data_IF_501797756221
#
_entry.id   IF_501797756221
#
_cell.length_a   1.000
_cell.length_b   1.000
_cell.length_c   1.000
_cell.angle_alpha   90.00
_cell.angle_beta   90.00
_cell.angle_gamma   90.00
#
_symmetry.space_group_name_H-M   'P 1'
#
loop_
_entity.id
_entity.type
_entity.pdbx_description
1 polymer ?
#
# COMPACT_ATOMS: atom_id res chain seq x y z
N UNK A 1 -9.73 12.32 -19.64
CA UNK A 1 -8.95 11.98 -19.23
C UNK A 1 -9.25 12.23 -17.52
N UNK A 2 -9.80 13.35 -17.04
CA UNK A 2 -10.20 13.61 -15.18
C UNK A 2 -10.61 12.77 -15.15
N UNK A 3 -11.44 11.61 -15.62
CA UNK A 3 -12.82 11.42 -15.05
C UNK A 3 -12.12 10.32 -13.70
N UNK A 4 -10.51 9.49 -14.20
CA UNK A 4 -10.50 8.57 -12.82
C UNK A 4 -9.88 8.94 -11.24
N UNK A 5 -8.87 10.03 -11.63
CA UNK A 5 -8.47 10.45 -9.68
C UNK A 5 -9.75 11.25 -8.98
N UNK A 6 -11.31 11.47 -9.74
CA UNK A 6 -12.04 11.96 -8.95
C UNK A 6 -12.57 11.90 -8.07
N UNK A 7 -12.74 10.05 -7.42
CA UNK A 7 -13.26 9.73 -6.40
C UNK A 7 -11.75 9.63 -5.15
N UNK A 8 -10.40 9.96 -5.84
CA UNK A 8 -9.40 9.62 -4.84
C UNK A 8 -9.30 11.48 -4.34
N UNK A 9 -9.68 12.60 -5.34
CA UNK A 9 -9.47 13.79 -5.07
C UNK A 9 -10.83 13.74 -3.84
N UNK A 10 -11.30 13.19 -4.02
CA UNK A 10 -12.59 13.72 -2.91
C UNK A 10 -12.46 12.70 -1.73
N UNK A 11 -11.87 11.83 -1.35
CA UNK A 11 -11.44 10.71 -0.27
C UNK A 11 -10.45 11.21 -0.06
N UNK A 12 -9.40 11.27 -0.61
CA UNK A 12 -8.44 11.58 0.15
C UNK A 12 -8.27 12.92 1.16
N UNK A 13 -8.75 13.53 1.25
CA UNK A 13 -8.50 14.91 1.90
C UNK A 13 -8.98 14.40 3.05
N UNK A 14 -10.38 13.62 3.22
CA UNK A 14 -11.11 13.04 4.38
C UNK A 14 -10.30 11.62 5.43
N UNK A 15 -9.29 11.05 4.80
CA UNK A 15 -8.43 10.28 4.98
C UNK A 15 -7.67 10.53 5.70
N UNK A 16 -7.47 9.85 7.03
CA UNK A 16 -6.00 10.32 7.76
C UNK A 16 -4.89 8.90 7.32
N UNK A 17 -4.83 8.16 5.96
CA UNK A 17 -4.01 6.92 5.56
C UNK A 17 -4.26 7.25 4.15
N UNK A 18 -2.79 6.65 3.26
CA UNK A 18 -3.30 6.33 2.15
C UNK A 18 -2.63 4.80 1.79
N UNK A 19 -3.16 3.96 1.52
CA UNK A 19 -2.49 2.54 1.05
C UNK A 19 -2.70 2.45 -0.16
N UNK A 20 -1.95 1.84 -1.25
CA UNK A 20 -1.83 1.84 -2.51
C UNK A 20 -1.33 0.37 -2.93
N UNK A 21 -1.15 -0.16 -4.09
CA UNK A 21 -0.46 -1.07 -5.08
C UNK A 21 -1.35 -1.21 -6.24
N UNK A 22 -0.13 -0.95 -6.98
CA UNK A 22 -0.14 -0.61 -8.05
C UNK A 22 1.48 -0.26 -8.92
N UNK A 23 1.19 0.23 -10.09
CA UNK A 23 2.92 0.31 -10.64
C UNK A 23 2.73 1.69 -10.50
N UNK A 24 4.25 2.07 -10.60
CA UNK A 24 4.78 3.33 -10.20
C UNK A 24 6.73 3.76 -10.65
N UNK A 25 6.74 4.56 -10.28
CA UNK A 25 8.44 4.85 -11.25
C UNK A 25 8.95 5.62 -9.85
N UNK A 26 9.90 6.46 -10.08
CA UNK A 26 10.68 7.16 -9.45
C UNK A 26 9.50 8.50 -8.92
N UNK A 27 8.60 8.96 -9.85
CA UNK A 27 7.83 9.96 -9.81
C UNK A 27 6.60 10.08 -9.91
N UNK A 28 6.01 8.91 -9.68
CA UNK A 28 4.25 8.58 -10.30
C UNK A 28 4.35 7.11 -9.09
N UNK A 29 2.99 7.19 -8.72
CA UNK A 29 1.97 6.00 -8.69
C UNK A 29 1.48 6.29 -8.80
N UNK A 30 0.69 5.20 -9.69
CA UNK A 30 -0.43 4.83 -10.63
C UNK A 30 -1.56 3.78 -10.23
N UNK A 31 -2.65 4.15 -10.79
CA UNK A 31 -3.98 3.18 -10.12
C UNK A 31 -3.67 2.42 -11.25
N UNK A 32 -5.34 2.19 -11.73
CA UNK A 32 -5.93 1.37 -12.95
C UNK A 32 -5.67 1.96 -14.35
N UNK A 33 -4.97 1.06 -15.24
CA UNK A 33 -4.58 0.93 -16.01
C UNK A 33 -3.23 2.52 -16.39
N UNK A 34 -2.88 2.43 -15.38
CA UNK A 34 -1.59 3.47 -15.27
C UNK A 34 -2.18 4.71 -14.91
N UNK A 35 -3.02 4.89 -15.00
CA UNK A 35 -3.70 6.15 -14.70
C UNK A 35 -3.34 7.02 -13.21
N UNK A 36 -2.41 7.98 -13.05
CA UNK A 36 -1.36 8.73 -12.11
C UNK A 36 -2.40 9.31 -11.48
N UNK A 37 -2.30 8.29 -9.97
CA UNK A 37 -2.94 8.73 -8.83
C UNK A 37 -1.92 10.01 -7.93
N UNK A 38 -0.97 9.88 -7.44
CA UNK A 38 0.27 10.96 -7.00
C UNK A 38 1.29 10.96 -8.26
N UNK A 39 2.01 12.04 -8.64
CA UNK A 39 3.18 12.48 -9.49
C UNK A 39 3.41 13.82 -8.52
N UNK A 40 5.15 13.86 -8.67
CA UNK A 40 5.87 14.55 -8.01
C UNK A 40 5.48 16.03 -8.63
N UNK A 41 5.01 16.93 -7.80
CA UNK A 41 4.55 18.40 -7.89
C UNK A 41 3.24 18.45 -8.63
N UNK A 42 2.01 17.24 -9.18
CA UNK A 42 1.06 17.27 -9.64
C UNK A 42 0.15 16.82 -8.60
N UNK A 43 -0.21 17.11 -7.44
CA UNK A 43 -1.46 16.78 -6.61
C UNK A 43 -1.59 17.86 -5.92
N UNK A 44 -3.18 18.01 -5.39
CA UNK A 44 -3.12 19.62 -4.39
C UNK A 44 -2.68 18.50 -2.71
N UNK A 45 -1.84 19.43 -2.34
CA UNK A 45 -0.86 19.35 -0.96
C UNK A 45 -2.35 18.38 0.14
N UNK A 46 -3.19 18.80 0.00
CA UNK A 46 -4.73 18.64 1.05
C UNK A 46 -4.71 16.89 0.71
N UNK A 47 -4.18 16.31 -0.42
CA UNK A 47 -4.54 15.10 -0.43
C UNK A 47 -3.78 14.31 0.31
N UNK A 48 -2.53 15.00 0.68
CA UNK A 48 -1.73 14.13 1.44
C UNK A 48 -1.00 14.62 3.09
N UNK A 49 -1.26 15.74 3.44
CA UNK A 49 -1.21 16.19 4.54
C UNK A 49 -2.05 15.48 5.53
N UNK A 50 -0.54 15.65 6.68
CA UNK A 50 -1.15 14.70 7.84
C UNK A 50 -0.81 13.16 7.56
N UNK A 51 -0.89 12.68 6.36
CA UNK A 51 -1.35 11.06 6.28
C UNK A 51 0.42 10.47 6.42
N UNK A 52 -0.47 8.80 6.92
CA UNK A 52 0.52 7.91 6.50
C UNK A 52 0.37 7.28 5.41
N UNK A 53 1.41 7.27 4.98
CA UNK A 53 1.03 6.48 3.59
C UNK A 53 2.01 5.20 3.48
N UNK A 54 1.47 4.02 2.78
CA UNK A 54 2.26 3.12 2.15
C UNK A 54 2.04 3.01 0.91
N UNK A 55 2.74 2.82 0.28
CA UNK A 55 2.39 2.36 -1.11
C UNK A 55 3.38 0.58 -1.47
N UNK A 56 2.99 0.05 -2.47
CA UNK A 56 3.35 -1.35 -2.77
C UNK A 56 3.57 -0.71 -4.65
N UNK A 57 4.79 -0.19 -4.28
CA UNK A 57 4.64 0.40 -5.94
C UNK A 57 6.38 0.60 -6.58
N UNK A 58 6.88 -0.07 -7.43
CA UNK A 58 8.53 0.87 -7.75
C UNK A 58 8.54 2.00 -7.44
N UNK A 59 10.06 1.95 -6.96
CA UNK A 59 10.47 3.10 -6.96
C UNK A 59 9.83 4.13 -6.65
N UNK A 60 8.41 4.20 -5.97
CA UNK A 60 8.01 5.53 -5.12
C UNK A 60 9.07 6.24 -3.92
N UNK A 61 10.00 5.45 -3.46
CA UNK A 61 10.96 6.48 -2.30
C UNK A 61 11.63 6.63 -2.40
N UNK A 62 12.18 7.00 -4.47
CA UNK A 62 13.26 7.75 -4.64
C UNK A 62 13.08 9.33 -4.94
N UNK A 63 11.75 9.52 -5.13
CA UNK A 63 11.46 11.02 -5.48
C UNK A 63 10.20 11.81 -4.99
N UNK A 64 9.18 10.46 -5.25
CA UNK A 64 7.66 10.18 -5.06
C UNK A 64 7.35 10.85 -3.21
N UNK A 65 8.03 9.73 -2.48
CA UNK A 65 8.08 9.91 -1.13
C UNK A 65 8.24 10.57 -0.58
N UNK A 66 10.17 11.31 -0.79
CA UNK A 66 9.89 13.18 -0.23
C UNK A 66 9.68 13.80 -0.70
N UNK A 67 8.54 13.71 -2.02
CA UNK A 67 8.16 15.01 -2.60
C UNK A 67 6.51 15.04 -1.47
N UNK A 68 6.13 13.92 -1.41
CA UNK A 68 5.02 13.78 -0.28
C UNK A 68 5.30 14.14 0.86
N UNK A 69 6.35 13.68 1.75
CA UNK A 69 6.81 14.61 2.88
C UNK A 69 7.15 16.01 2.91
N UNK A 70 7.97 16.63 1.84
CA UNK A 70 7.57 18.33 1.67
C UNK A 70 6.44 18.54 1.38
N UNK A 71 5.64 17.73 0.95
CA UNK A 71 4.47 18.72 1.01
C UNK A 71 3.03 18.11 2.49
N UNK A 72 3.76 18.00 3.90
CA UNK A 72 3.12 17.63 4.63
C UNK A 72 2.35 16.47 4.42
N UNK A 73 2.90 15.33 3.84
CA UNK A 73 2.33 13.61 4.55
C UNK A 73 3.56 13.52 6.29
N UNK A 74 2.38 12.85 6.87
CA UNK A 74 2.87 12.74 7.79
C UNK A 74 4.25 11.54 8.04
N UNK A 75 3.75 10.86 7.19
CA UNK A 75 5.10 9.65 7.18
C UNK A 75 5.24 8.67 5.69
N UNK A 76 5.93 8.49 5.16
CA UNK A 76 5.75 7.45 3.55
C UNK A 76 6.17 6.47 4.36
N UNK A 77 5.87 5.29 3.54
CA UNK A 77 6.65 4.14 3.34
C UNK A 77 6.61 3.09 2.36
N UNK A 78 7.37 2.87 1.39
CA UNK A 78 7.45 2.69 -0.05
C UNK A 78 8.86 2.20 0.05
N UNK A 79 9.17 1.62 -1.77
CA UNK A 79 10.66 1.15 -1.74
C UNK A 79 11.44 2.18 -3.15
N UNK A 80 12.48 1.95 -2.52
CA UNK A 80 13.56 2.83 -3.48
C UNK A 80 14.03 1.82 -4.94
N UNK A 81 13.58 0.99 -5.00
CA UNK A 81 13.85 0.22 -6.43
C UNK A 81 12.71 -0.60 -6.71
N UNK A 82 12.27 -1.65 -7.64
CA UNK A 82 11.51 -2.67 -7.48
C UNK A 82 11.07 -3.15 -7.06
N UNK A 83 9.85 -3.37 -6.75
CA UNK A 83 9.16 -4.21 -5.58
C UNK A 83 8.66 -5.47 -7.09
N UNK A 84 9.83 -6.58 -6.36
CA UNK A 84 9.93 -7.57 -6.88
C UNK A 84 8.54 -8.80 -6.19
N UNK A 85 8.33 -9.57 -7.05
CA UNK A 85 7.73 -10.96 -6.61
C UNK A 85 7.34 -12.07 -7.56
N UNK A 86 7.79 -13.57 -7.27
CA UNK A 86 7.43 -14.18 -8.07
C UNK A 86 5.74 -14.97 -7.50
N UNK A 87 5.16 -15.55 -8.41
CA UNK A 87 3.75 -16.17 -8.27
C UNK A 87 3.51 -17.10 -9.11
N UNK A 88 3.02 -18.27 -8.93
CA UNK A 88 2.34 -19.10 -9.99
C UNK A 88 1.67 -18.68 -10.52
N UNK A 89 1.83 -18.80 -12.18
CA UNK A 89 0.92 -18.06 -13.14
C UNK A 89 -0.30 -18.62 -12.66
N UNK A 90 -0.65 -20.24 -12.42
CA UNK A 90 -2.36 -20.39 -12.38
C UNK A 90 -3.05 -19.56 -10.85
N UNK A 91 -2.10 -18.82 -10.22
CA UNK A 91 -2.80 -17.58 -9.53
C UNK A 91 -2.99 -16.52 -9.57
N UNK A 92 -2.51 -16.12 -10.58
CA UNK A 92 -2.31 -14.68 -10.97
C UNK A 92 -3.78 -13.87 -10.91
N UNK A 93 -4.71 -14.28 -11.29
CA UNK A 93 -5.56 -13.70 -10.76
C UNK A 93 -6.48 -13.45 -9.39
N UNK A 94 -5.49 -14.80 -7.99
CA UNK A 94 -6.06 -15.09 -6.81
C UNK A 94 -4.33 -14.88 -6.04
N UNK A 95 -3.57 -13.99 -6.03
CA UNK A 95 -2.18 -14.06 -5.81
C UNK A 95 -2.78 -14.17 -4.26
N UNK A 96 -3.67 -13.69 -3.75
CA UNK A 96 -3.46 -14.12 -1.94
C UNK A 96 -3.58 -15.41 -1.68
N UNK A 97 -4.31 -16.10 -2.72
CA UNK A 97 -4.23 -17.97 -2.75
C UNK A 97 -2.84 -17.93 -2.79
N UNK A 98 -1.74 -17.98 -3.34
CA UNK A 98 -0.66 -18.34 -3.54
C UNK A 98 0.28 -18.12 -2.33
N UNK A 99 -0.19 -19.11 -1.35
CA UNK A 99 0.93 -18.95 -0.48
C UNK A 99 2.35 -19.04 -0.21
N UNK A 100 2.40 -20.12 -1.21
CA UNK A 100 3.81 -20.34 -1.98
C UNK A 100 5.27 -19.45 -2.02
N UNK A 101 4.37 -18.94 -3.42
CA UNK A 101 5.43 -17.83 -3.48
C UNK A 101 5.02 -16.21 -3.82
N UNK A 102 3.69 -16.17 -4.01
CA UNK A 102 2.80 -14.64 -3.91
C UNK A 102 2.96 -14.30 -2.14
N UNK A 103 3.09 -14.86 -1.36
CA UNK A 103 2.41 -14.67 0.00
C UNK A 103 4.10 -14.37 0.94
N UNK A 104 5.40 -15.04 0.12
CA UNK A 104 6.47 -14.47 1.36
C UNK A 104 7.15 -13.29 1.01
N UNK A 105 6.15 -12.87 -0.13
CA UNK A 105 6.43 -11.78 -0.29
C UNK A 105 5.41 -10.57 0.04
N UNK A 106 4.00 -10.82 -0.18
CA UNK A 106 3.11 -9.61 -0.06
C UNK A 106 2.99 -9.88 1.49
N UNK A 107 2.78 -10.63 2.49
CA UNK A 107 2.65 -11.44 3.89
C UNK A 107 3.08 -10.38 4.52
N UNK A 108 4.50 -10.05 4.43
CA UNK A 108 5.01 -9.07 5.69
C UNK A 108 4.95 -7.45 5.15
N UNK A 109 4.20 -7.24 3.88
CA UNK A 109 3.28 -5.97 4.13
C UNK A 109 2.02 -5.77 4.27
N UNK A 110 1.42 -6.60 4.44
CA UNK A 110 0.38 -7.12 5.05
C UNK A 110 -0.07 -7.49 6.70
N UNK A 111 1.37 -8.06 7.08
CA UNK A 111 0.87 -8.03 8.72
C UNK A 111 1.61 -6.48 9.02
N UNK A 112 2.24 -5.96 8.22
CA UNK A 112 2.44 -4.15 8.52
C UNK A 112 1.27 -3.48 8.73
N UNK A 113 0.47 -3.50 7.18
CA UNK A 113 -0.76 -2.76 7.37
C UNK A 113 -1.93 -3.02 8.21
N UNK A 114 -1.48 -4.30 8.76
CA UNK A 114 -2.36 -4.45 9.56
C UNK A 114 -2.30 -3.82 11.03
N UNK A 115 -0.86 -4.29 11.23
CA UNK A 115 -0.24 -3.44 12.56
C UNK A 115 -0.85 -1.81 12.66
N UNK A 116 -0.40 -1.05 11.27
CA UNK A 116 -0.98 -0.15 11.58
C UNK A 116 -2.03 0.31 11.58
N UNK A 117 -3.04 -0.37 11.30
CA UNK A 117 -4.80 -0.29 11.33
C UNK A 117 -5.22 -0.76 12.09
N UNK A 118 -4.28 -1.08 13.08
CA UNK A 118 -4.54 -1.35 14.88
C UNK A 118 -3.98 -0.53 15.63
N UNK A 119 -3.12 0.54 15.12
CA UNK A 119 -2.71 1.90 15.79
C UNK A 119 -1.31 1.68 15.99
N UNK A 120 -0.75 0.87 15.60
CA UNK A 120 0.89 1.11 15.64
C UNK A 120 1.80 2.30 14.57
N UNK A 121 2.68 2.43 15.38
CA UNK A 121 3.52 3.58 14.83
C UNK A 121 3.68 3.08 13.50
N UNK A 122 4.24 3.98 12.15
CA UNK A 122 4.92 3.95 11.27
C UNK A 122 5.98 3.15 11.60
N UNK A 123 6.77 3.53 12.78
CA UNK A 123 8.10 2.82 12.72
C UNK A 123 7.57 0.97 12.94
N UNK A 124 7.21 0.92 13.84
CA UNK A 124 6.48 -0.52 14.64
C UNK A 124 6.00 -1.08 13.18
N UNK A 125 5.23 -0.49 12.43
CA UNK A 125 4.56 -1.01 11.54
C UNK A 125 5.70 -1.79 10.39
N UNK A 126 6.26 -0.36 10.18
CA UNK A 126 8.09 -0.91 8.81
C UNK A 126 8.66 -1.64 9.64
N UNK A 127 8.85 -1.69 11.00
CA UNK A 127 9.69 -2.92 11.44
C UNK A 127 9.03 -4.90 11.63
N UNK A 128 7.83 -4.22 11.70
CA UNK A 128 6.84 -5.87 11.83
C UNK A 128 6.94 -6.53 10.15
N UNK A 129 7.19 -5.43 9.21
CA UNK A 129 7.36 -5.91 7.73
C UNK A 129 8.70 -6.28 7.69
N UNK A 130 9.77 -5.39 7.66
CA UNK A 130 11.17 -5.70 7.48
C UNK A 130 11.70 -7.35 8.10
N UNK A 131 11.17 -7.55 9.57
CA UNK A 131 11.19 -8.92 10.12
C UNK A 131 10.18 -9.74 9.36
N UNK A 132 9.03 -9.84 9.44
CA UNK A 132 8.63 -10.60 8.28
C UNK A 132 9.33 -10.93 6.69
N UNK A 133 9.97 -10.28 6.18
CA UNK A 133 10.44 -10.37 4.96
C UNK A 133 12.01 -11.32 5.75
N UNK A 134 12.71 -10.52 6.63
CA UNK A 134 13.80 -11.66 7.58
C UNK A 134 13.65 -12.91 7.65
N UNK A 135 12.50 -13.44 7.97
CA UNK A 135 12.13 -14.63 8.53
C UNK A 135 11.83 -15.23 7.35
N UNK A 136 10.94 -14.92 6.68
CA UNK A 136 10.36 -15.47 5.28
C UNK A 136 12.28 -15.75 4.34
N UNK A 137 12.84 -14.75 4.16
CA UNK A 137 14.23 -15.05 3.71
C UNK A 137 15.34 -16.22 4.33
N UNK A 138 15.09 -16.21 5.90
CA UNK A 138 15.82 -16.99 6.59
C UNK A 138 15.41 -18.40 6.34
N UNK A 139 13.74 -18.69 6.46
CA UNK A 139 13.20 -20.02 6.32
C UNK A 139 13.32 -20.32 4.78
N UNK A 140 13.71 -19.24 3.92
CA UNK A 140 13.45 -19.75 2.26
C UNK A 140 14.98 -20.81 2.22
N UNK A 141 14.61 -21.91 1.17
CA UNK A 141 16.07 -22.64 0.70
C UNK A 141 16.33 -22.63 -0.67
N UNK A 142 15.31 -22.30 -1.72
CA UNK A 142 15.38 -21.62 -2.92
C UNK A 142 16.21 -20.10 -2.79
N UNK A 143 17.34 -20.47 -3.48
CA UNK A 143 18.18 -19.11 -3.69
C UNK A 143 17.71 -17.96 -4.40
N UNK A 144 16.53 -18.01 -5.24
CA UNK A 144 15.99 -16.92 -5.90
C UNK A 144 15.36 -16.21 -5.10
N UNK A 145 14.24 -17.09 -4.47
CA UNK A 145 13.14 -16.19 -4.19
C UNK A 145 13.93 -15.56 -2.52
N UNK A 146 14.60 -16.71 -2.04
CA UNK A 146 15.35 -15.32 -0.94
C UNK A 146 16.13 -14.47 -1.38
N UNK A 147 16.83 -13.87 -2.43
CA UNK A 147 17.41 -12.98 -3.00
C UNK A 147 16.70 -12.03 -2.97
N UNK A 148 15.47 -12.66 -3.67
CA UNK A 148 14.03 -11.72 -4.07
C UNK A 148 13.82 -10.75 -2.71
N UNK A 149 13.16 -11.77 -1.68
CA UNK A 149 12.60 -11.58 0.06
C UNK A 149 13.64 -10.38 0.19
N UNK A 150 15.42 -10.87 0.05
CA UNK A 150 16.11 -9.37 0.49
C UNK A 150 16.49 -8.87 -0.21
N UNK A 151 16.30 -8.37 -1.52
CA UNK A 151 16.33 -7.35 -2.22
C UNK A 151 14.17 -6.40 -1.73
N UNK A 152 13.65 -7.01 -1.87
CA UNK A 152 12.55 -5.97 -1.15
C UNK A 152 12.52 -5.36 0.09
N UNK A 153 13.00 -6.09 1.13
CA UNK A 153 13.53 -5.52 2.50
C UNK A 153 14.56 -4.78 2.30
N UNK A 154 15.90 -4.99 1.47
CA UNK A 154 16.55 -4.01 1.52
C UNK A 154 16.96 -2.67 1.20
N UNK A 155 15.72 -2.71 -0.38
CA UNK A 155 14.66 -1.91 -0.99
C UNK A 155 13.89 -0.79 -0.27
N UNK A 156 13.31 -1.24 0.77
CA UNK A 156 12.28 -0.81 1.86
C UNK A 156 12.67 0.48 2.37
N UNK A 157 11.82 1.81 2.58
CA UNK A 157 12.11 2.23 3.05
C UNK A 157 11.21 3.42 4.04
N UNK A 158 11.30 4.35 4.84
CA UNK A 158 10.09 4.72 5.93
C UNK A 158 10.83 6.35 5.84
N UNK A 159 10.32 6.84 5.43
CA UNK A 159 10.34 8.45 5.71
C UNK A 159 9.28 9.27 6.39
N UNK A 160 9.76 10.37 7.14
CA UNK A 160 9.01 11.24 7.80
C UNK A 160 8.89 10.90 9.42
N UNK A 161 7.78 11.48 9.75
CA UNK A 161 7.66 11.29 11.77
C UNK A 161 7.19 9.91 11.70
N UNK A 162 8.16 8.94 12.86
CA UNK A 162 8.48 7.53 13.02
C UNK A 162 7.16 7.47 13.89
N UNK A 163 6.62 8.15 14.69
CA UNK A 163 5.61 8.01 15.50
C UNK A 163 3.98 8.66 14.88
N UNK A 164 4.21 8.37 13.95
CA UNK A 164 2.99 8.59 13.13
C UNK A 164 2.48 7.59 13.03
N UNK A 165 0.84 7.49 13.76
CA UNK A 165 -0.54 6.54 13.67
C UNK A 165 -1.81 7.08 12.87
N UNK A 166 -2.30 5.78 12.48
CA UNK A 166 -3.73 5.93 12.00
C UNK A 166 -4.30 5.72 12.85
N UNK A 167 -5.81 5.91 12.99
CA UNK A 167 -6.70 5.76 14.04
C UNK A 167 -7.37 4.40 13.82
N UNK A 168 -6.63 4.04 14.90
CA UNK A 168 -7.18 2.30 15.06
C UNK A 168 -8.51 2.27 14.82
N UNK A 169 -8.72 0.77 13.57
CA UNK A 169 -10.30 0.12 13.51
C UNK A 169 -10.62 0.20 14.53
N UNK A 170 -12.23 0.41 14.70
CA UNK A 170 -13.05 0.45 15.89
C UNK A 170 -12.80 -1.27 16.07
N UNK A 171 -12.85 -1.55 17.09
CA UNK A 171 -13.48 -3.17 17.84
C UNK A 171 -14.23 -3.47 16.99
N UNK A 172 -14.28 -4.63 16.26
CA UNK A 172 -15.97 -4.94 15.92
C UNK A 172 -16.45 -5.44 17.18
N UNK A 173 -17.74 -5.32 18.02
CA UNK A 173 -18.26 -5.96 18.42
C UNK A 173 -18.61 -7.14 17.77
N UNK A 174 -18.12 -8.12 18.23
CA UNK A 174 -19.00 -9.66 17.53
C UNK A 174 -20.46 -9.84 18.34
N UNK A 175 -21.38 -10.14 17.68
CA UNK A 175 -21.37 -10.13 16.41
C UNK A 175 -21.56 -9.55 15.02
N UNK A 176 -20.96 -8.76 14.92
CA UNK A 176 -21.40 -8.10 13.38
C UNK A 176 -22.09 -8.66 12.21
N UNK A 177 -23.05 -7.99 11.94
CA UNK A 177 -24.07 -8.54 10.63
C UNK A 177 -23.23 -7.97 9.60
N UNK A 178 -22.72 -8.42 8.61
CA UNK A 178 -22.28 -7.70 7.16
C UNK A 178 -23.91 -7.69 6.88
N UNK A 179 -24.22 -6.27 6.52
CA UNK A 179 -25.47 -5.79 5.93
C UNK A 179 -25.09 -5.25 4.39
N UNK A 180 -25.58 -6.05 3.85
CA UNK A 180 -25.41 -6.17 2.32
C UNK A 180 -26.12 -4.43 1.67
N UNK A 181 -25.26 -4.00 0.68
CA UNK A 181 -25.70 -2.54 -0.21
C UNK A 181 -27.19 -3.15 0.00
N UNK A 182 -27.16 -2.04 0.11
CA UNK A 182 -29.11 -1.50 -0.49
C UNK A 182 -28.58 -2.03 -2.42
N UNK A 183 -29.94 -2.92 -2.77
CA UNK A 183 -29.77 -2.94 -3.59
C UNK A 183 -29.56 -1.47 -5.19
N UNK A 184 -28.69 -1.60 -5.97
CA UNK A 184 -28.71 -0.34 -6.62
C UNK A 184 -29.93 -0.11 -7.74
N UNK A 185 -30.60 0.33 -7.55
CA UNK A 185 -32.17 0.58 -8.46
C UNK A 185 -31.20 0.88 -10.07
N UNK A 186 -30.61 0.43 -10.18
CA UNK A 186 -30.44 1.07 -12.31
C UNK A 186 -31.98 1.55 -12.65
N UNK A 187 -31.95 2.95 -13.29
CA UNK A 187 -33.31 2.97 -14.18
C UNK A 187 -33.48 2.32 -15.49
N UNK A 188 -34.25 1.29 -15.46
CA UNK A 188 -34.61 0.45 -17.19
C UNK A 188 -34.50 1.89 -17.86
N UNK A 189 -33.68 2.38 -18.71
CA UNK A 189 -33.67 3.07 -19.62
C UNK A 189 -34.46 2.04 -20.49
N UNK A 190 -35.84 2.96 -20.77
CA UNK A 190 -36.78 2.90 -21.44
C UNK A 190 -36.34 2.38 -23.45
N UNK A 191 -37.37 1.25 -23.67
CA UNK A 191 -37.27 1.11 -25.01
C UNK A 191 -38.06 1.88 -26.08
#
# INVERSE_FOLDING_TARGET
MLVRRTPFRLSAPQSDVIIGVGHGDADAFTGHNEAPILEVGRYDPREVEGKVIKLISCQTGVKLGPDLIGNGAASFAGYKDDYLWIMDADLASTPWADKEFAGKCLMPVIDGLNALLDGKTSKETFDIELEGYRRNAEAEQDELMRALIEFNRDNAVLLGNREARVRARPGLALPFQLIPPPPIFLPLSGA
#
